data_IF_659578563778
#
_entry.id   IF_659578563778
#
_cell.length_a   1.000
_cell.length_b   1.000
_cell.length_c   1.000
_cell.angle_alpha   90.00
_cell.angle_beta   90.00
_cell.angle_gamma   90.00
#
_symmetry.space_group_name_H-M   'P 1'
#
loop_
_entity.id
_entity.type
_entity.pdbx_description
1 polymer ?
#
# COMPACT_ATOMS: atom_id res chain seq x y z
N UNK A 1 40.28 44.37 34.66
CA UNK A 1 40.80 44.05 33.43
C UNK A 1 39.57 42.82 33.26
N UNK A 2 38.68 42.53 32.76
CA UNK A 2 37.74 40.78 32.68
C UNK A 2 38.13 40.89 31.65
N UNK A 3 38.02 39.62 31.00
CA UNK A 3 38.14 38.50 30.14
C UNK A 3 37.20 37.26 30.70
N UNK A 4 36.07 37.37 30.57
CA UNK A 4 35.25 36.25 29.96
C UNK A 4 35.69 35.63 28.72
N UNK A 5 35.85 34.56 28.44
CA UNK A 5 35.81 33.57 27.07
C UNK A 5 34.27 32.97 27.64
N UNK A 6 33.13 33.32 26.89
CA UNK A 6 32.28 33.06 26.48
C UNK A 6 32.47 32.14 25.67
N UNK A 7 32.35 30.62 25.64
CA UNK A 7 32.06 29.49 25.12
C UNK A 7 30.62 29.51 24.31
N UNK A 8 30.70 30.49 22.97
CA UNK A 8 29.30 30.10 22.33
C UNK A 8 29.16 28.89 21.88
N UNK A 9 28.27 28.24 22.69
CA UNK A 9 27.39 27.22 22.56
C UNK A 9 26.42 27.35 20.60
N UNK A 10 27.28 26.67 20.04
CA UNK A 10 27.31 25.94 18.48
C UNK A 10 25.76 25.31 19.06
N UNK A 11 24.71 25.64 18.95
CA UNK A 11 23.16 24.84 18.80
C UNK A 11 23.88 24.47 17.08
N UNK A 12 24.06 23.07 17.05
CA UNK A 12 23.75 22.51 15.70
C UNK A 12 21.93 22.42 15.69
N UNK A 13 22.00 23.34 14.17
CA UNK A 13 20.36 23.27 13.90
C UNK A 13 20.21 22.28 13.12
N UNK A 14 20.33 21.13 13.30
CA UNK A 14 19.83 19.70 12.46
C UNK A 14 18.47 20.25 12.47
N UNK A 15 18.14 20.74 10.96
CA UNK A 15 16.84 21.33 10.77
C UNK A 15 16.31 19.58 10.36
N UNK A 16 15.94 18.71 11.17
CA UNK A 16 15.52 17.15 10.96
C UNK A 16 14.08 17.49 10.22
N UNK A 17 13.96 16.92 8.80
CA UNK A 17 12.96 17.61 7.74
C UNK A 17 11.57 16.16 8.59
N UNK A 18 11.41 16.07 9.41
CA UNK A 18 10.05 15.01 9.69
C UNK A 18 8.61 16.27 9.62
N UNK A 19 7.72 15.40 9.37
CA UNK A 19 6.42 15.77 9.49
C UNK A 19 5.63 16.52 11.02
N UNK A 20 6.93 16.25 12.10
CA UNK A 20 6.35 17.21 13.27
C UNK A 20 7.15 18.98 12.74
N UNK A 21 7.94 18.89 12.41
CA UNK A 21 8.63 20.52 11.87
C UNK A 21 8.01 20.80 10.61
N UNK A 22 7.24 20.36 9.50
CA UNK A 22 6.68 20.97 8.51
C UNK A 22 5.38 20.92 8.49
N UNK A 23 4.58 20.14 9.42
CA UNK A 23 2.89 20.86 9.70
C UNK A 23 2.99 21.58 10.52
N UNK A 24 2.21 22.61 10.93
CA UNK A 24 2.13 23.98 11.57
C UNK A 24 1.17 23.58 12.26
N UNK A 25 1.48 24.55 13.87
CA UNK A 25 0.58 24.40 14.45
C UNK A 25 0.27 25.92 15.18
N UNK A 26 -1.04 26.35 14.83
CA UNK A 26 -1.11 27.42 15.67
C UNK A 26 -0.58 28.29 17.05
N UNK A 27 -0.65 26.98 17.36
CA UNK A 27 -0.11 26.78 19.09
C UNK A 27 0.73 26.09 19.62
N UNK A 28 1.09 26.05 20.87
CA UNK A 28 1.90 24.57 20.97
C UNK A 28 1.33 23.60 21.05
N UNK A 29 2.18 22.91 19.82
CA UNK A 29 1.43 21.15 19.91
C UNK A 29 1.77 20.27 20.29
N UNK A 30 0.77 19.56 20.59
CA UNK A 30 0.63 18.32 21.63
C UNK A 30 1.62 17.16 21.35
N UNK A 31 2.67 16.80 22.24
CA UNK A 31 3.38 15.42 21.85
C UNK A 31 2.25 14.43 22.04
N UNK A 32 2.11 14.40 23.04
CA UNK A 32 0.96 13.14 23.58
C UNK A 32 -0.61 13.63 23.72
N UNK A 33 -1.51 12.76 22.51
CA UNK A 33 -2.79 13.07 23.14
C UNK A 33 -2.98 12.46 24.35
N UNK A 34 -3.33 13.27 25.52
CA UNK A 34 -4.19 12.74 26.88
C UNK A 34 -5.26 12.31 27.34
N UNK A 35 -6.32 12.57 25.96
CA UNK A 35 -7.64 12.50 26.32
C UNK A 35 -8.04 12.52 24.71
N UNK A 36 -8.84 11.70 24.40
CA UNK A 36 -9.60 11.92 23.55
C UNK A 36 -11.13 11.14 23.45
N UNK A 37 -11.97 11.67 22.81
CA UNK A 37 -13.44 10.90 23.00
C UNK A 37 -13.89 11.15 21.19
N UNK A 38 -15.02 9.72 21.08
CA UNK A 38 -15.82 9.85 20.17
C UNK A 38 -15.53 10.76 19.22
N UNK A 39 -16.42 11.74 19.74
CA UNK A 39 -16.83 13.00 19.09
C UNK A 39 -15.11 13.87 18.45
N UNK A 40 -14.20 14.13 19.00
CA UNK A 40 -13.04 14.61 18.28
C UNK A 40 -12.32 13.26 17.57
N UNK A 41 -12.70 12.13 17.66
CA UNK A 41 -12.03 11.26 16.22
C UNK A 41 -13.23 11.03 15.21
N UNK A 42 -14.52 11.68 15.70
CA UNK A 42 -15.62 11.63 14.24
C UNK A 42 -15.14 13.29 13.60
N UNK A 43 -15.29 14.39 14.51
CA UNK A 43 -14.47 15.56 13.64
C UNK A 43 -13.54 15.52 13.14
N UNK A 44 -12.38 14.82 13.19
CA UNK A 44 -11.31 14.70 12.22
C UNK A 44 -11.05 14.07 11.30
N UNK A 45 -12.06 12.90 11.23
CA UNK A 45 -12.05 11.88 10.21
C UNK A 45 -13.12 12.96 9.34
N UNK A 46 -14.45 13.51 9.91
CA UNK A 46 -15.06 14.45 9.29
C UNK A 46 -14.39 15.26 8.36
N UNK A 47 -13.29 15.79 8.85
CA UNK A 47 -11.95 17.25 8.12
C UNK A 47 -11.49 16.55 7.32
N UNK A 48 -11.03 15.33 7.36
CA UNK A 48 -10.15 14.82 6.64
C UNK A 48 -10.97 14.05 5.02
N UNK A 49 -12.07 13.57 5.53
CA UNK A 49 -13.04 13.36 4.52
C UNK A 49 -13.96 14.38 3.65
N UNK A 50 -13.49 15.61 4.12
CA UNK A 50 -13.97 16.88 3.54
C UNK A 50 -13.48 17.42 2.59
N UNK A 51 -11.45 16.84 2.85
CA UNK A 51 -10.98 17.47 1.82
C UNK A 51 -10.24 16.42 1.13
N UNK A 52 -10.74 15.43 1.07
CA UNK A 52 -10.49 14.01 -0.04
C UNK A 52 -12.41 14.26 -0.69
N UNK A 53 -13.01 14.43 -0.25
CA UNK A 53 -14.30 15.16 -1.34
C UNK A 53 -14.36 16.32 -1.79
N UNK A 54 -13.57 17.20 -2.04
CA UNK A 54 -13.49 18.02 -2.25
C UNK A 54 -11.90 18.16 -3.55
N UNK A 55 -11.97 16.93 -3.92
CA UNK A 55 -10.90 16.72 -4.99
C UNK A 55 -11.95 16.13 -6.11
N UNK A 56 -11.25 16.56 -7.36
CA UNK A 56 -11.98 16.16 -8.19
C UNK A 56 -11.97 14.85 -8.53
N UNK A 57 -13.20 14.40 -8.70
CA UNK A 57 -13.80 12.81 -9.00
C UNK A 57 -13.49 12.07 -10.56
N UNK A 58 -12.44 13.01 -11.31
CA UNK A 58 -12.22 12.19 -12.84
C UNK A 58 -10.96 11.34 -12.20
N UNK A 59 -11.35 10.16 -12.87
CA UNK A 59 -10.68 9.54 -13.21
C UNK A 59 -10.11 8.46 -14.55
N UNK A 60 -9.16 8.53 -14.96
CA UNK A 60 -8.95 8.28 -16.18
C UNK A 60 -7.38 7.76 -16.53
N UNK A 61 -7.24 6.86 -17.16
CA UNK A 61 -5.77 6.52 -17.31
C UNK A 61 -4.43 6.68 -16.82
N UNK A 62 -4.41 8.80 -16.66
CA UNK A 62 -3.35 9.06 -15.91
C UNK A 62 -3.63 9.91 -15.16
N UNK A 63 -4.63 10.03 -14.94
CA UNK A 63 -5.02 10.86 -13.42
C UNK A 63 -6.25 10.71 -12.71
N UNK A 64 -5.85 10.52 -11.44
CA UNK A 64 -7.49 10.46 -10.17
C UNK A 64 -6.87 10.73 -9.02
N UNK A 65 -7.11 12.41 -8.96
CA UNK A 65 -6.57 12.54 -7.64
C UNK A 65 -7.10 12.40 -6.25
N UNK A 66 -8.38 12.08 -6.25
CA UNK A 66 -8.96 10.76 -5.22
C UNK A 66 -7.85 10.25 -4.81
N UNK A 67 -7.94 9.36 -6.00
CA UNK A 67 -6.70 7.25 -5.94
C UNK A 67 -5.28 8.60 -5.29
N UNK A 68 -4.64 9.50 -5.75
CA UNK A 68 -3.00 9.63 -5.46
C UNK A 68 -3.24 10.32 -4.60
N UNK A 69 -3.94 11.35 -3.58
CA UNK A 69 -4.19 11.72 -2.50
C UNK A 69 -4.80 10.95 -0.79
N UNK A 70 -5.39 9.87 -1.94
CA UNK A 70 -5.60 8.90 -0.69
C UNK A 70 -4.24 8.07 -0.29
N UNK A 71 -4.22 7.38 -1.65
CA UNK A 71 -2.50 6.34 -1.66
C UNK A 71 -1.47 7.26 -0.74
N UNK A 72 -1.54 8.76 -1.16
CA UNK A 72 -0.41 9.26 -0.41
C UNK A 72 -0.54 9.55 1.33
N UNK A 73 -1.98 9.76 1.32
CA UNK A 73 -2.05 9.95 2.81
C UNK A 73 -2.14 8.69 4.08
N UNK A 74 -2.76 7.79 2.63
CA UNK A 74 -2.71 6.47 3.59
C UNK A 74 -1.23 5.86 3.79
N UNK A 75 -0.36 5.87 2.47
CA UNK A 75 0.86 5.74 2.31
C UNK A 75 2.44 6.25 3.98
N UNK A 76 2.04 7.76 3.90
CA UNK A 76 2.81 8.49 5.30
C UNK A 76 2.66 7.66 6.64
N UNK A 77 0.85 7.15 6.59
CA UNK A 77 0.77 6.35 8.32
C UNK A 77 1.61 4.86 7.88
N UNK A 78 1.61 4.37 6.33
CA UNK A 78 2.53 3.09 6.57
C UNK A 78 3.81 3.26 6.75
N UNK A 79 4.36 4.69 6.31
CA UNK A 79 5.95 4.86 6.50
C UNK A 79 6.46 4.73 7.34
N UNK A 80 5.30 5.59 8.15
CA UNK A 80 5.80 5.69 10.22
C UNK A 80 5.48 4.23 10.63
N UNK A 81 4.49 3.49 10.61
CA UNK A 81 4.86 1.99 11.55
C UNK A 81 5.51 1.45 10.86
N UNK A 82 6.38 1.01 9.83
CA UNK A 82 6.88 0.26 8.88
C UNK A 82 8.70 0.08 9.37
N UNK A 83 8.67 1.26 9.94
CA UNK A 83 10.22 1.27 10.98
C UNK A 83 10.17 1.00 12.11
N UNK A 84 9.18 0.38 12.31
CA UNK A 84 9.04 -0.73 14.23
C UNK A 84 10.00 -1.83 14.23
N UNK A 85 10.77 -1.93 15.08
CA UNK A 85 11.62 -2.56 15.37
C UNK A 85 12.30 -3.15 16.72
N UNK A 86 12.30 -4.14 17.47
CA UNK A 86 12.85 -4.17 18.22
C UNK A 86 12.09 -3.47 19.74
N UNK A 87 10.98 -3.24 19.42
CA UNK A 87 10.50 -2.12 20.54
C UNK A 87 10.94 -0.23 20.07
N UNK A 88 11.75 -0.05 18.83
CA UNK A 88 11.55 1.32 18.74
C UNK A 88 10.96 1.88 17.27
N UNK A 89 10.38 2.85 17.42
CA UNK A 89 9.91 3.38 16.08
C UNK A 89 8.19 2.67 16.29
N UNK A 90 7.31 2.74 15.21
CA UNK A 90 6.01 2.57 14.97
C UNK A 90 4.82 3.52 14.84
N UNK A 91 4.12 3.42 15.01
CA UNK A 91 2.90 4.73 14.72
C UNK A 91 3.68 5.78 15.55
N UNK A 92 4.45 7.06 15.44
CA UNK A 92 4.99 7.82 16.35
C UNK A 92 4.85 9.11 15.90
N UNK A 93 4.60 9.61 14.23
CA UNK A 93 4.55 10.21 13.17
C UNK A 93 5.85 10.95 12.81
N UNK A 94 6.96 10.55 13.02
CA UNK A 94 8.20 10.53 12.53
C UNK A 94 8.40 9.25 11.41
N UNK A 95 9.16 10.54 10.27
CA UNK A 95 9.23 10.39 8.98
C UNK A 95 10.67 11.21 8.53
N UNK A 96 11.59 10.63 7.95
CA UNK A 96 12.05 11.30 7.28
C UNK A 96 11.93 12.01 6.00
N UNK A 97 11.58 13.05 5.86
CA UNK A 97 11.01 13.10 4.42
C UNK A 97 12.32 13.79 3.56
N UNK A 98 13.31 13.56 4.01
CA UNK A 98 14.91 14.02 3.18
C UNK A 98 15.33 12.51 2.52
N UNK A 99 15.00 11.05 3.04
CA UNK A 99 14.70 9.81 2.52
C UNK A 99 14.05 9.88 0.86
N UNK A 100 14.90 8.68 0.58
CA UNK A 100 14.52 8.39 -0.93
C UNK A 100 13.47 7.83 -0.85
N UNK A 101 13.07 7.01 -0.22
CA UNK A 101 11.93 6.35 0.39
C UNK A 101 10.97 6.68 0.93
N UNK A 102 10.74 8.17 1.28
CA UNK A 102 9.67 9.21 1.43
C UNK A 102 9.41 10.20 0.61
N UNK A 103 9.96 10.31 -0.42
CA UNK A 103 9.86 11.29 -1.76
C UNK A 103 8.32 10.68 -2.15
N UNK A 104 7.70 12.19 -2.35
CA UNK A 104 6.08 12.67 -2.55
C UNK A 104 5.08 12.66 -1.24
N UNK A 105 5.69 12.41 -0.20
CA UNK A 105 4.74 12.10 1.16
C UNK A 105 4.64 13.36 0.93
N UNK A 106 5.70 14.69 1.26
CA UNK A 106 4.92 16.06 1.59
C UNK A 106 4.15 17.12 1.10
N UNK A 107 3.75 16.57 -0.47
CA UNK A 107 2.56 17.02 -1.34
C UNK A 107 1.00 16.26 -0.58
N UNK A 108 0.88 15.36 0.10
CA UNK A 108 -0.52 15.84 0.86
C UNK A 108 -0.21 15.99 2.45
N UNK A 109 1.17 15.88 2.83
CA UNK A 109 0.91 16.23 4.11
C UNK A 109 1.07 18.21 4.33
N UNK A 110 1.83 18.48 3.76
CA UNK A 110 2.01 20.01 3.72
C UNK A 110 2.32 21.31 2.85
N UNK A 111 2.73 20.53 2.00
CA UNK A 111 2.94 21.41 0.13
C UNK A 111 1.93 21.63 -0.15
N UNK A 112 0.60 20.61 -0.07
CA UNK A 112 -0.55 20.99 -1.26
C UNK A 112 -0.27 20.22 -2.53
N UNK A 113 -0.99 18.87 -2.66
CA UNK A 113 -1.20 18.21 -3.92
C UNK A 113 -2.95 18.22 -3.95
N UNK A 114 -2.93 19.14 -5.32
CA UNK A 114 -4.03 19.10 -6.05
C UNK A 114 -4.60 20.52 -5.12
N UNK A 115 -3.76 21.29 -4.43
CA UNK A 115 -3.96 22.69 -3.62
C UNK A 115 -4.66 22.22 -2.07
N UNK A 116 -4.71 20.72 -1.45
CA UNK A 116 -4.78 20.80 -0.30
C UNK A 116 -3.96 19.83 0.33
N UNK A 117 -4.03 19.86 1.65
CA UNK A 117 -3.44 19.17 2.60
C UNK A 117 -3.77 18.68 4.00
N UNK A 118 -3.31 17.31 4.69
CA UNK A 118 -3.73 17.09 5.75
C UNK A 118 -3.33 18.45 6.88
N UNK A 119 -2.53 18.89 6.96
CA UNK A 119 -1.96 19.87 7.69
C UNK A 119 -3.17 21.10 7.91
N UNK A 120 -4.27 21.61 7.05
CA UNK A 120 -5.10 22.45 7.09
C UNK A 120 -6.13 21.83 8.38
N UNK A 121 -6.14 20.68 8.10
CA UNK A 121 -7.29 19.51 9.50
C UNK A 121 -6.17 19.64 10.13
N UNK A 122 -5.20 19.43 10.78
CA UNK A 122 -4.39 18.99 11.92
C UNK A 122 -4.16 20.32 12.80
N UNK A 123 -3.96 21.65 11.62
CA UNK A 123 -4.10 22.91 12.49
C UNK A 123 -5.45 23.02 13.82
N UNK A 124 -6.73 22.55 13.75
CA UNK A 124 -7.32 22.25 14.23
C UNK A 124 -7.34 21.76 15.70
N UNK A 125 -6.65 20.59 15.66
CA UNK A 125 -6.54 19.85 16.78
C UNK A 125 -5.47 19.72 17.44
N UNK A 126 -4.09 20.21 16.91
CA UNK A 126 -2.79 20.16 17.13
C UNK A 126 -2.31 20.28 18.78
N UNK A 127 -3.18 21.17 18.72
CA UNK A 127 -3.02 21.86 20.69
C UNK A 127 -3.13 20.28 21.46
N UNK A 128 -4.09 19.65 21.36
CA UNK A 128 -4.63 18.65 21.78
C UNK A 128 -4.70 16.88 21.51
N UNK A 129 -4.37 16.79 20.18
CA UNK A 129 -4.31 15.50 19.33
C UNK A 129 -2.47 15.61 19.07
N UNK A 130 -1.82 14.70 19.13
CA UNK A 130 -0.46 14.36 18.71
C UNK A 130 -0.75 14.13 17.29
N UNK A 131 0.72 14.85 16.56
CA UNK A 131 0.33 14.21 15.33
C UNK A 131 0.55 12.40 14.85
N UNK A 132 0.82 11.94 15.74
CA UNK A 132 0.97 10.55 15.47
C UNK A 132 -0.46 9.79 15.58
N UNK A 133 -1.19 10.16 16.30
CA UNK A 133 -2.61 9.97 16.56
C UNK A 133 -3.59 10.36 15.33
N UNK A 134 -3.25 11.94 14.88
CA UNK A 134 -3.89 12.39 13.45
C UNK A 134 -3.40 11.71 12.18
N UNK A 135 -2.09 11.28 12.24
CA UNK A 135 -1.94 10.47 10.66
C UNK A 135 -2.93 9.22 10.44
N UNK A 136 -2.89 8.40 11.85
CA UNK A 136 -3.62 7.22 12.17
C UNK A 136 -4.83 7.85 11.80
N UNK A 137 -5.82 8.64 12.21
CA UNK A 137 -6.95 9.07 12.21
C UNK A 137 -6.97 9.21 10.43
N UNK A 138 -6.49 10.25 9.88
CA UNK A 138 -6.65 10.89 8.65
C UNK A 138 -6.31 9.66 7.43
N UNK A 139 -5.34 8.20 7.97
CA UNK A 139 -5.40 7.10 7.31
C UNK A 139 -6.62 6.31 7.35
N UNK A 140 -7.07 5.75 8.17
CA UNK A 140 -8.54 5.86 8.68
C UNK A 140 -9.68 6.49 7.95
N UNK A 141 -9.35 7.62 7.76
CA UNK A 141 -10.55 8.57 7.01
C UNK A 141 -10.55 8.76 5.92
N UNK A 142 -9.63 8.14 5.18
CA UNK A 142 -9.01 8.18 3.38
C UNK A 142 -9.94 6.74 3.33
N UNK A 143 -9.49 5.90 4.06
CA UNK A 143 -10.02 4.78 3.57
C UNK A 143 -11.39 4.36 4.01
N UNK A 144 -12.02 5.40 4.87
CA UNK A 144 -13.35 5.30 5.12
C UNK A 144 -14.13 5.83 4.01
N UNK A 145 -13.49 7.07 3.25
CA UNK A 145 -13.80 8.05 2.15
C UNK A 145 -13.93 6.99 0.97
N UNK A 146 -12.93 6.14 0.53
CA UNK A 146 -12.33 5.21 -0.80
C UNK A 146 -13.58 4.21 -0.34
N UNK A 147 -13.61 4.03 0.38
CA UNK A 147 -14.73 2.48 1.08
C UNK A 147 -15.97 2.65 0.97
N UNK A 148 -16.38 3.95 1.12
CA UNK A 148 -17.52 4.65 0.29
C UNK A 148 -18.52 4.17 -0.51
N UNK A 149 -17.49 4.50 -1.59
CA UNK A 149 -17.44 4.25 -3.23
C UNK A 149 -17.94 3.04 -3.12
N UNK A 150 -17.33 1.81 -3.30
CA UNK A 150 -17.76 0.54 -3.19
C UNK A 150 -18.82 0.43 -2.26
N UNK A 151 -19.32 0.46 -1.14
CA UNK A 151 -20.85 0.56 -0.68
C UNK A 151 -21.89 0.82 -1.10
N UNK A 152 -21.54 2.63 -1.69
CA UNK A 152 -22.40 3.29 -2.21
C UNK A 152 -22.90 2.42 -3.66
N UNK A 153 -22.09 1.94 -4.46
CA UNK A 153 -21.75 1.23 -5.60
C UNK A 153 -22.44 0.02 -5.51
N UNK A 154 -22.82 -0.30 -4.39
CA UNK A 154 -22.77 -2.09 -4.10
C UNK A 154 -23.10 -2.22 -2.37
N UNK A 155 -24.56 -1.97 -2.33
CA UNK A 155 -24.86 -1.59 -0.59
C UNK A 155 -24.51 -3.03 -0.50
N UNK A 156 -24.66 -4.06 -0.70
CA UNK A 156 -23.93 -5.63 -0.18
C UNK A 156 -23.09 -5.77 0.66
N UNK A 157 -22.15 -5.12 0.16
CA UNK A 157 -20.54 -4.95 0.28
C UNK A 157 -20.79 -3.95 1.78
N UNK A 158 -19.88 -4.71 2.62
CA UNK A 158 -19.59 -4.37 3.93
C UNK A 158 -19.18 -3.12 3.97
N UNK A 159 -19.59 -2.18 4.63
CA UNK A 159 -18.82 -1.03 5.58
C UNK A 159 -17.68 -1.43 6.43
N UNK A 160 -16.92 -0.13 6.38
CA UNK A 160 -15.36 -0.49 7.72
C UNK A 160 -15.79 0.59 8.78
N UNK A 161 -15.53 0.26 9.89
CA UNK A 161 -15.29 0.26 11.17
C UNK A 161 -14.11 0.55 12.11
N UNK A 162 -13.49 1.49 11.63
CA UNK A 162 -12.06 1.43 12.43
C UNK A 162 -12.02 2.15 14.17
N UNK A 163 -13.27 3.25 13.92
CA UNK A 163 -13.24 4.30 15.32
C UNK A 163 -13.46 3.07 16.36
N UNK A 164 -13.96 1.99 16.37
CA UNK A 164 -14.40 0.49 17.13
C UNK A 164 -13.34 -0.27 17.63
N UNK A 165 -11.72 0.19 17.03
CA UNK A 165 -10.49 -0.81 17.09
C UNK A 165 -9.23 0.84 17.34
N UNK A 166 -9.93 1.75 17.31
CA UNK A 166 -9.21 2.86 17.32
C UNK A 166 -8.58 3.01 18.84
N UNK A 167 -7.32 3.48 18.89
CA UNK A 167 -6.52 3.64 20.37
C UNK A 167 -5.46 4.92 20.39
N UNK A 168 -5.58 6.06 21.01
CA UNK A 168 -5.04 6.97 20.93
C UNK A 168 -3.91 6.99 22.26
N UNK A 169 -3.34 8.24 22.02
CA UNK A 169 -2.16 8.42 23.34
C UNK A 169 -0.79 8.03 22.38
N UNK A 170 -0.34 7.78 21.26
CA UNK A 170 1.06 7.82 20.70
C UNK A 170 1.43 9.03 21.15
N UNK A 171 3.40 9.01 21.35
CA UNK A 171 3.56 10.22 21.37
C UNK A 171 4.68 10.65 20.51
N UNK A 172 4.20 11.90 19.96
CA UNK A 172 4.98 12.41 18.39
C UNK A 172 6.69 12.39 18.90
N UNK A 173 7.37 11.44 17.68
CA UNK A 173 8.89 11.89 17.84
C UNK A 173 8.68 12.47 17.14
N UNK A 174 10.61 13.60 17.88
CA UNK A 174 10.64 14.49 16.45
C UNK A 174 11.65 14.57 15.93
N UNK A 175 12.50 13.19 16.18
CA UNK A 175 13.78 12.59 14.88
C UNK A 175 13.83 11.23 15.37
N UNK A 176 14.02 10.71 13.86
CA UNK A 176 14.12 9.33 13.90
C UNK A 176 15.46 8.96 12.72
N UNK A 177 16.75 9.59 13.33
CA UNK A 177 17.63 8.96 12.47
C UNK A 177 18.02 7.54 11.90
N UNK A 178 17.64 7.05 13.05
CA UNK A 178 17.95 5.79 12.86
C UNK A 178 16.80 4.23 11.93
N UNK A 179 16.00 5.35 11.70
CA UNK A 179 14.27 4.92 10.57
C UNK A 179 14.88 4.90 8.69
N UNK A 180 16.22 5.15 9.02
CA UNK A 180 16.73 4.96 7.22
C UNK A 180 17.22 3.24 7.09
N UNK A 181 16.51 2.91 5.51
CA UNK A 181 16.55 1.40 5.45
C UNK A 181 16.03 0.27 6.44
N UNK A 182 14.97 0.72 6.78
CA UNK A 182 13.63 -0.22 7.59
C UNK A 182 12.06 -0.08 6.94
N UNK A 183 12.25 0.53 6.16
CA UNK A 183 11.36 0.08 5.33
C UNK A 183 11.61 -1.25 4.23
N UNK A 184 10.30 -2.00 3.30
CA UNK A 184 10.91 -2.79 2.94
C UNK A 184 11.29 -2.86 1.34
N UNK A 185 12.18 -2.73 0.96
CA UNK A 185 12.97 -2.53 -0.20
C UNK A 185 11.89 -3.61 -1.54
N UNK A 186 11.45 -2.90 -2.61
CA UNK A 186 10.27 -3.81 -3.44
C UNK A 186 11.51 -4.45 -4.19
N UNK A 187 12.69 -4.09 -4.15
CA UNK A 187 13.66 -5.31 -5.14
C UNK A 187 13.70 -6.51 -4.53
N UNK A 188 13.63 -6.90 -2.93
CA UNK A 188 14.01 -7.75 -1.87
C UNK A 188 12.89 -8.47 -1.83
N UNK A 189 11.90 -8.51 -2.63
CA UNK A 189 10.90 -9.10 -2.81
C UNK A 189 10.50 -9.92 -1.31
N UNK A 190 10.12 -11.50 -1.26
CA UNK A 190 9.41 -11.81 0.04
C UNK A 190 10.30 -11.71 1.05
N UNK A 191 11.27 -11.64 1.16
CA UNK A 191 12.41 -11.64 2.33
C UNK A 191 11.98 -9.62 2.89
N UNK A 192 11.82 -9.17 2.31
CA UNK A 192 11.93 -7.76 2.75
C UNK A 192 10.24 -7.63 3.29
N UNK A 193 9.23 -8.63 2.98
CA UNK A 193 8.21 -8.76 3.67
C UNK A 193 8.32 -9.20 4.57
N UNK A 194 8.55 -10.28 4.59
CA UNK A 194 9.38 -10.89 5.90
C UNK A 194 9.77 -9.89 6.99
N UNK A 195 11.00 -9.76 6.71
CA UNK A 195 11.70 -8.64 7.49
C UNK A 195 10.75 -7.46 8.26
N UNK A 196 10.03 -7.19 7.96
CA UNK A 196 9.35 -6.06 7.93
C UNK A 196 8.35 -5.99 8.78
N UNK A 197 7.26 -6.90 8.02
CA UNK A 197 6.04 -6.93 8.30
C UNK A 197 5.93 -8.63 9.52
N UNK A 198 6.50 -9.59 8.98
CA UNK A 198 6.68 -10.68 9.85
C UNK A 198 7.45 -10.93 11.52
N UNK A 199 8.58 -10.44 10.42
CA UNK A 199 9.52 -10.33 11.80
C UNK A 199 9.32 -9.30 12.71
N UNK A 200 9.53 -8.26 12.76
CA UNK A 200 9.76 -6.89 12.91
C UNK A 200 8.52 -5.93 13.84
N UNK A 201 7.31 -6.38 12.99
CA UNK A 201 6.10 -5.72 13.05
C UNK A 201 5.28 -7.23 13.82
N UNK A 202 5.56 -8.19 13.75
CA UNK A 202 4.85 -9.31 14.39
C UNK A 202 3.62 -9.27 13.80
N UNK A 203 3.53 -9.56 12.23
CA UNK A 203 2.15 -10.11 11.72
C UNK A 203 2.38 -11.34 11.10
N UNK A 204 1.57 -12.16 11.41
CA UNK A 204 1.68 -13.57 10.20
C UNK A 204 1.75 -12.96 8.77
N UNK A 205 1.74 -13.88 7.70
CA UNK A 205 1.96 -14.00 6.55
C UNK A 205 0.35 -13.44 5.55
N UNK A 206 -0.52 -14.11 6.66
CA UNK A 206 -1.82 -13.74 6.62
C UNK A 206 -1.99 -12.31 6.51
N UNK A 207 -1.91 -11.94 7.75
CA UNK A 207 -1.93 -10.46 8.23
C UNK A 207 -0.69 -9.49 7.12
N UNK A 208 0.05 -9.54 7.23
CA UNK A 208 1.15 -8.92 6.06
C UNK A 208 0.70 -8.71 4.75
N UNK A 209 0.33 -9.96 4.02
CA UNK A 209 -1.02 -9.76 3.24
C UNK A 209 -1.85 -9.01 3.03
N UNK A 210 -2.51 -9.55 4.25
CA UNK A 210 -3.88 -8.57 4.35
C UNK A 210 -3.74 -6.77 4.33
N UNK A 211 -2.64 -6.46 4.98
CA UNK A 211 -1.94 -4.81 5.27
C UNK A 211 -1.45 -4.61 3.71
N UNK A 212 -0.40 -5.12 3.04
CA UNK A 212 -0.50 -5.11 1.62
C UNK A 212 -1.64 -4.44 0.96
N UNK A 213 -2.72 -5.30 0.82
CA UNK A 213 -4.13 -5.09 0.31
C UNK A 213 -4.00 -3.28 -0.19
N UNK A 214 -3.52 -2.06 1.10
CA UNK A 214 -3.15 -0.78 0.58
C UNK A 214 -3.19 -0.77 -0.55
N UNK A 215 -2.05 -1.58 -1.06
CA UNK A 215 -1.95 -1.57 -2.47
C UNK A 215 -3.43 -1.19 -3.41
N UNK A 216 -4.70 -1.47 -2.71
CA UNK A 216 -5.83 -1.10 -3.76
C UNK A 216 -5.79 0.04 -3.82
N UNK A 217 -5.66 1.25 -3.00
CA UNK A 217 -5.66 3.10 -3.55
C UNK A 217 -4.09 3.21 -3.78
N UNK A 218 -4.56 4.21 -4.61
CA UNK A 218 -3.40 5.16 -5.27
C UNK A 218 -2.25 4.30 -6.33
N UNK A 219 -1.30 4.97 -6.77
CA UNK A 219 0.06 4.29 -7.62
C UNK A 219 1.60 4.46 -7.43
N UNK A 220 2.05 3.89 -8.04
CA UNK A 220 3.24 4.20 -8.38
C UNK A 220 3.49 5.64 -9.15
N UNK A 221 4.67 6.12 -8.54
CA UNK A 221 5.23 7.52 -9.86
C UNK A 221 6.64 7.13 -9.85
N UNK A 222 7.12 7.45 -10.94
CA UNK A 222 8.57 7.81 -11.28
C UNK A 222 9.32 8.76 -10.45
N UNK A 223 8.67 9.45 -10.37
CA UNK A 223 9.45 10.68 -10.23
C UNK A 223 8.97 10.56 -8.36
N UNK A 224 8.53 9.83 -7.23
CA UNK A 224 8.80 9.34 -6.49
C UNK A 224 9.58 8.47 -5.75
N UNK A 225 9.36 7.10 -6.37
CA UNK A 225 9.77 5.94 -6.41
C UNK A 225 10.88 5.37 -6.97
N UNK A 226 10.71 5.75 -8.20
CA UNK A 226 11.46 5.18 -9.61
C UNK A 226 10.40 3.91 -10.27
N UNK A 227 9.15 3.66 -9.74
CA UNK A 227 8.62 2.53 -10.10
C UNK A 227 7.24 3.09 -10.88
N UNK A 228 6.42 2.65 -11.97
CA UNK A 228 5.79 3.69 -12.67
C UNK A 228 4.07 2.85 -12.98
N UNK A 229 3.37 2.78 -12.52
CA UNK A 229 1.55 2.70 -12.65
C UNK A 229 1.17 1.96 -11.66
N UNK A 230 -0.46 1.66 -11.96
CA UNK A 230 -1.29 1.59 -10.67
C UNK A 230 -1.74 -0.06 -10.77
N UNK A 231 -1.85 -0.75 -9.24
CA UNK A 231 -1.84 -1.92 -8.90
C UNK A 231 -3.27 -2.45 -9.37
N UNK A 232 -3.79 -1.48 -9.68
CA UNK A 232 -4.88 -2.13 -10.83
C UNK A 232 -5.48 -0.83 -11.45
N UNK A 233 -7.13 -1.10 -12.32
CA UNK A 233 -6.82 0.16 -13.00
C UNK A 233 -7.03 1.33 -12.68
N UNK A 234 -6.66 2.35 -13.09
CA UNK A 234 -6.88 3.73 -12.54
C UNK A 234 -8.17 4.26 -11.85
N UNK A 235 -9.52 3.29 -12.35
CA UNK A 235 -10.57 3.71 -11.76
C UNK A 235 -10.98 2.83 -10.62
N UNK A 236 -10.23 1.43 -10.74
CA UNK A 236 -10.22 0.75 -8.82
C UNK A 236 -9.41 1.57 -8.04
N UNK A 237 -8.72 2.34 -8.32
CA UNK A 237 -7.46 2.63 -7.11
C UNK A 237 -7.93 3.74 -6.87
N UNK A 238 -9.14 4.14 -6.32
CA UNK A 238 -9.52 5.00 -5.43
C UNK A 238 -10.62 3.99 -4.64
N UNK A 239 -11.24 3.24 -5.14
CA UNK A 239 -11.54 2.31 -4.24
C UNK A 239 -10.72 1.20 -2.93
N UNK A 240 -11.50 1.42 -1.70
CA UNK A 240 -10.82 0.84 -0.88
C UNK A 240 -11.40 -0.71 -0.64
N UNK A 241 -11.17 -1.83 -1.46
CA UNK A 241 -11.67 -3.11 -2.10
C UNK A 241 -11.19 -4.00 -2.11
N UNK A 242 -11.28 -5.32 -2.58
CA UNK A 242 -10.19 -6.56 -2.78
C UNK A 242 -9.57 -6.48 -4.23
N UNK A 243 -9.50 -5.66 -5.02
CA UNK A 243 -9.31 -5.65 -6.44
C UNK A 243 -8.10 -5.76 -6.48
N UNK A 244 -7.20 -5.41 -5.43
CA UNK A 244 -5.48 -5.85 -5.31
C UNK A 244 -5.53 -7.49 -5.94
N UNK A 245 -6.02 -7.96 -4.56
CA UNK A 245 -5.99 -9.69 -4.66
C UNK A 245 -6.44 -10.23 -6.19
N UNK A 246 -7.80 -9.80 -6.25
CA UNK A 246 -8.40 -10.25 -8.05
C UNK A 246 -7.47 -9.49 -8.96
N UNK A 247 -6.56 -8.76 -9.49
CA UNK A 247 -5.31 -8.33 -9.86
C UNK A 247 -3.97 -8.84 -9.87
N UNK A 248 -3.74 -9.59 -8.85
CA UNK A 248 -2.29 -10.41 -8.59
C UNK A 248 -2.84 -11.99 -9.19
N UNK A 249 -4.33 -12.12 -9.09
CA UNK A 249 -4.82 -13.60 -9.41
C UNK A 249 -5.21 -13.80 -10.92
N UNK A 250 -6.26 -12.69 -11.47
CA UNK A 250 -6.88 -12.92 -12.70
C UNK A 250 -6.33 -11.99 -13.33
N UNK A 251 -5.30 -11.40 -13.43
CA UNK A 251 -4.33 -10.91 -14.54
C UNK A 251 -2.80 -11.65 -14.89
N UNK A 252 -2.45 -11.52 -16.13
CA UNK A 252 -0.92 -12.25 -16.13
C UNK A 252 -0.43 -11.01 -16.15
N UNK A 253 1.03 -11.08 -15.36
CA UNK A 253 1.99 -10.62 -15.57
C UNK A 253 3.57 -10.63 -15.91
N UNK A 254 4.08 -10.15 -16.31
CA UNK A 254 5.47 -9.97 -17.22
C UNK A 254 6.57 -9.03 -16.57
N UNK A 255 7.87 -9.42 -16.94
CA UNK A 255 8.99 -8.86 -16.35
C UNK A 255 9.24 -7.37 -16.63
N UNK A 256 9.05 -6.03 -16.26
CA UNK A 256 9.54 -4.91 -16.98
C UNK A 256 11.13 -4.60 -15.76
N UNK A 257 12.20 -4.90 -16.56
CA UNK A 257 13.25 -4.45 -16.11
C UNK A 257 13.60 -2.82 -16.49
N UNK A 258 14.52 -2.12 -15.46
CA UNK A 258 14.70 -0.88 -15.97
C UNK A 258 13.95 0.16 -15.95
N UNK A 259 13.15 0.05 -15.73
CA UNK A 259 11.64 1.48 -15.31
C UNK A 259 12.66 2.58 -15.29
N UNK A 260 11.79 3.09 -16.42
CA UNK A 260 12.48 4.62 -17.01
C UNK A 260 13.92 4.95 -17.58
N UNK A 261 14.08 4.02 -17.45
CA UNK A 261 15.60 3.29 -17.59
C UNK A 261 16.91 3.42 -16.01
N UNK A 262 16.29 3.44 -15.36
CA UNK A 262 16.68 3.18 -14.16
C UNK A 262 17.30 1.25 -13.30
N UNK A 263 18.09 1.22 -13.82
CA UNK A 263 18.14 -0.27 -13.57
C UNK A 263 18.54 -0.72 -11.93
N UNK A 264 18.31 0.07 -11.38
CA UNK A 264 17.69 -0.24 -9.74
C UNK A 264 16.33 -0.65 -9.91
N UNK A 265 15.22 -0.17 -10.46
CA UNK A 265 14.03 -0.45 -10.26
C UNK A 265 13.37 -1.50 -11.51
N UNK A 266 13.13 -2.13 -10.67
CA UNK A 266 12.45 -3.37 -11.55
C UNK A 266 11.30 -3.84 -10.72
N UNK A 267 10.02 -4.03 -11.99
CA UNK A 267 8.61 -4.29 -11.31
C UNK A 267 7.85 -5.16 -12.33
N UNK A 268 6.54 -6.04 -12.62
CA UNK A 268 5.78 -6.99 -13.02
C UNK A 268 4.79 -5.53 -13.88
N UNK A 269 4.74 -5.51 -15.37
CA UNK A 269 3.66 -4.69 -15.76
C UNK A 269 2.61 -6.16 -16.06
N UNK A 270 1.20 -5.61 -16.46
CA UNK A 270 0.10 -6.55 -17.13
C UNK A 270 0.19 -7.01 -18.59
N UNK A 271 -0.01 -8.06 -18.67
CA UNK A 271 1.03 -9.15 -20.05
C UNK A 271 -0.67 -9.28 -20.83
N UNK A 272 -1.64 -9.60 -20.26
CA UNK A 272 -2.43 -10.59 -20.64
C UNK A 272 -3.30 -9.72 -21.35
N UNK A 273 -4.36 -10.04 -22.28
CA UNK A 273 -5.00 -9.81 -23.48
C UNK A 273 -6.15 -8.43 -22.73
N UNK A 274 -6.23 -7.86 -21.56
CA UNK A 274 -7.08 -7.11 -21.13
C UNK A 274 -5.96 -5.84 -20.87
N UNK A 275 -4.69 -6.15 -21.00
CA UNK A 275 -3.85 -4.64 -20.95
C UNK A 275 -4.23 -3.74 -21.95
N UNK A 276 -4.62 -2.49 -21.38
CA UNK A 276 -4.82 -1.54 -21.88
C UNK A 276 -4.49 -0.21 -21.01
N UNK A 277 -3.28 0.32 -21.50
CA UNK A 277 -3.11 1.69 -20.55
C UNK A 277 -3.35 2.97 -21.46
N UNK A 278 -3.92 3.04 -22.55
CA UNK A 278 -4.61 4.04 -22.48
C UNK A 278 -5.98 3.95 -21.94
N UNK A 279 -7.15 3.70 -21.64
CA UNK A 279 -8.00 2.91 -21.22
C UNK A 279 -7.80 3.03 -19.45
N UNK A 280 -7.13 2.28 -19.51
CA UNK A 280 -7.10 1.73 -17.92
C UNK A 280 -6.33 2.12 -16.84
N UNK A 281 -4.84 3.03 -17.65
CA UNK A 281 -3.61 3.12 -17.20
C UNK A 281 -2.77 1.85 -17.18
N UNK A 282 -1.52 1.90 -17.31
CA UNK A 282 -0.17 1.39 -16.80
C UNK A 282 -0.67 0.53 -15.78
N UNK A 283 -0.90 -0.82 -15.80
CA UNK A 283 -0.93 -1.63 -14.15
C UNK A 283 0.42 -2.48 -13.93
N UNK A 284 0.64 -2.12 -12.78
CA UNK A 284 2.06 -3.02 -12.53
C UNK A 284 1.95 -3.80 -10.90
N UNK A 285 2.87 -4.39 -10.79
CA UNK A 285 2.90 -4.98 -9.10
C UNK A 285 4.50 -5.09 -9.14
N UNK A 286 4.62 -4.86 -8.16
CA UNK A 286 6.28 -4.74 -7.19
C UNK A 286 6.41 -6.35 -7.40
N UNK A 287 7.84 -6.53 -7.21
CA UNK A 287 8.08 -7.80 -6.21
C UNK A 287 8.03 -8.59 -4.93
N UNK A 288 7.70 -7.38 -3.86
CA UNK A 288 6.71 -7.23 -2.95
C UNK A 288 6.01 -7.75 -2.85
N UNK A 289 4.86 -7.40 -4.07
CA UNK A 289 3.13 -7.39 -4.07
C UNK A 289 3.11 -9.26 -4.58
N UNK A 290 3.66 -9.72 -5.68
CA UNK A 290 3.86 -10.65 -6.38
C UNK A 290 4.30 -12.04 -5.36
N UNK A 291 5.12 -11.70 -5.30
CA UNK A 291 5.94 -12.83 -4.54
C UNK A 291 4.69 -13.91 -3.21
N UNK A 292 3.94 -12.92 -2.34
CA UNK A 292 2.96 -13.08 -2.07
C UNK A 292 2.39 -14.31 -2.68
N UNK A 293 1.96 -14.43 -3.68
CA UNK A 293 1.24 -15.59 -4.35
C UNK A 293 2.62 -16.55 -5.28
N UNK A 294 3.30 -16.13 -5.91
CA UNK A 294 4.32 -16.84 -6.78
C UNK A 294 5.80 -16.72 -6.53
N UNK A 295 6.75 -17.81 -7.22
CA UNK A 295 7.84 -17.96 -7.05
C UNK A 295 8.31 -18.36 -8.58
N UNK A 296 9.36 -18.42 -8.73
CA UNK A 296 10.15 -18.56 -9.80
C UNK A 296 10.51 -20.07 -10.62
N UNK A 297 10.34 -20.92 -9.43
CA UNK A 297 10.59 -22.60 -9.36
C UNK A 297 9.24 -23.45 -8.96
N UNK A 298 8.83 -24.50 -9.16
CA UNK A 298 7.83 -25.18 -8.82
C UNK A 298 7.62 -25.63 -7.30
N UNK A 299 9.04 -25.74 -7.00
CA UNK A 299 9.37 -26.36 -5.38
C UNK A 299 9.36 -25.26 -4.78
N UNK A 300 9.50 -23.94 -5.03
CA UNK A 300 8.93 -22.52 -4.06
C UNK A 300 10.43 -22.43 -3.13
N UNK A 301 11.26 -22.82 -4.30
CA UNK A 301 12.56 -22.22 -3.51
C UNK A 301 13.36 -21.04 -3.87
N UNK A 302 13.04 -20.44 -4.75
CA UNK A 302 13.52 -18.97 -5.61
C UNK A 302 12.44 -18.13 -5.50
N UNK A 303 12.49 -17.22 -4.85
CA UNK A 303 11.43 -15.88 -4.64
C UNK A 303 11.43 -15.15 -6.39
N UNK A 304 10.01 -14.73 -6.29
CA UNK A 304 9.90 -14.16 -7.74
C UNK A 304 10.24 -12.85 -7.40
N UNK A 305 11.67 -12.34 -8.85
CA UNK A 305 12.51 -11.25 -8.87
C UNK A 305 12.10 -11.11 -10.26
N UNK A 306 11.93 -9.46 -10.67
CA UNK A 306 11.48 -9.01 -11.89
C UNK A 306 12.52 -8.54 -12.76
N UNK A 307 13.97 -8.61 -11.92
CA UNK A 307 15.36 -8.19 -12.62
C UNK A 307 16.08 -9.72 -12.92
N UNK A 308 15.87 -10.74 -12.66
CA UNK A 308 16.12 -12.33 -12.62
C UNK A 308 15.19 -13.04 -13.23
N UNK A 309 14.21 -12.54 -13.42
CA UNK A 309 13.15 -13.57 -14.09
C UNK A 309 13.65 -14.45 -15.31
N UNK A 310 14.26 -13.36 -16.41
CA UNK A 310 14.67 -13.98 -18.14
C UNK A 310 15.30 -14.86 -17.58
N UNK A 311 16.90 -14.79 -16.36
CA UNK A 311 17.73 -15.66 -16.22
C UNK A 311 17.29 -17.03 -15.70
N UNK A 312 15.80 -16.77 -14.89
CA UNK A 312 14.86 -18.18 -14.56
C UNK A 312 13.83 -18.77 -15.59
N UNK A 313 14.01 -18.59 -16.21
CA UNK A 313 13.49 -18.84 -17.72
C UNK A 313 11.69 -18.21 -17.19
N UNK A 314 11.46 -17.33 -16.15
CA UNK A 314 10.43 -17.02 -16.07
C UNK A 314 10.21 -15.75 -16.41
N UNK A 315 8.84 -16.03 -17.62
CA UNK A 315 9.14 -14.75 -18.43
C UNK A 315 7.35 -14.12 -18.21
N UNK A 316 6.26 -14.96 -17.43
CA UNK A 316 4.99 -14.69 -17.22
C UNK A 316 4.90 -15.51 -16.12
N UNK A 317 4.33 -14.54 -15.02
CA UNK A 317 3.29 -14.63 -13.81
C UNK A 317 2.02 -15.00 -13.92
N UNK A 318 0.99 -16.09 -13.79
CA UNK A 318 -0.22 -16.19 -13.77
C UNK A 318 -0.96 -17.02 -13.07
N UNK A 319 -2.00 -17.04 -12.34
CA UNK A 319 -2.73 -18.57 -11.93
C UNK A 319 -4.02 -19.02 -12.42
N UNK A 320 -4.40 -20.06 -12.24
CA UNK A 320 -5.48 -21.03 -13.65
C UNK A 320 -6.50 -20.18 -12.14
N UNK A 321 -7.91 -19.90 -13.63
CA UNK A 321 -9.24 -19.18 -13.78
C UNK A 321 -10.20 -19.87 -12.34
N UNK A 322 -9.86 -21.12 -11.81
CA UNK A 322 -10.54 -22.21 -11.20
C UNK A 322 -10.40 -21.06 -9.76
N UNK A 323 -9.11 -20.82 -9.59
CA UNK A 323 -8.94 -20.44 -8.24
C UNK A 323 -9.22 -18.99 -7.93
N UNK A 324 -9.69 -18.07 -8.79
CA UNK A 324 -10.69 -16.88 -8.79
C UNK A 324 -11.91 -16.82 -9.36
N UNK A 325 -12.58 -17.78 -9.71
CA UNK A 325 -13.80 -18.00 -10.47
C UNK A 325 -14.71 -16.49 -9.50
N UNK A 326 -15.36 -17.25 -8.31
CA UNK A 326 -16.36 -16.70 -7.84
C UNK A 326 -15.96 -14.97 -7.66
N UNK A 327 -14.73 -14.75 -7.42
CA UNK A 327 -14.14 -13.06 -7.85
C UNK A 327 -14.14 -12.50 -9.18
N UNK A 328 -13.54 -13.37 -10.13
CA UNK A 328 -13.86 -13.09 -11.65
C UNK A 328 -15.58 -12.68 -12.35
N UNK A 329 -16.54 -13.39 -11.60
CA UNK A 329 -17.81 -13.09 -11.62
C UNK A 329 -18.05 -12.19 -10.90
N UNK A 330 -18.00 -11.77 -9.47
CA UNK A 330 -18.52 -10.75 -9.24
C UNK A 330 -17.82 -9.54 -9.05
N UNK A 331 -16.32 -9.32 -9.16
CA UNK A 331 -15.87 -8.26 -9.19
C UNK A 331 -15.06 -8.14 -10.84
N UNK A 332 -15.26 -8.65 -12.09
CA UNK A 332 -14.52 -8.41 -13.26
C UNK A 332 -15.07 -8.72 -14.50
N UNK A 333 -16.50 -8.86 -14.12
CA UNK A 333 -17.79 -8.92 -15.41
C UNK A 333 -17.30 -10.23 -15.81
N UNK A 334 -16.83 -11.53 -14.93
CA UNK A 334 -16.49 -12.68 -15.78
C UNK A 334 -15.16 -12.67 -16.39
N UNK A 335 -14.64 -11.58 -16.44
CA UNK A 335 -12.74 -11.65 -17.20
C UNK A 335 -12.23 -12.25 -16.67
N UNK A 336 -11.26 -13.33 -16.89
CA UNK A 336 -10.04 -13.60 -16.33
C UNK A 336 -9.02 -13.47 -17.82
N UNK A 337 -8.02 -12.97 -17.37
CA UNK A 337 -6.76 -12.06 -18.41
C UNK A 337 -7.21 -11.56 -19.45
N UNK A 338 -8.43 -10.62 -18.71
CA UNK A 338 -9.05 -9.99 -19.73
C UNK A 338 -9.91 -10.43 -21.14
N UNK A 339 -10.39 -11.61 -20.69
CA UNK A 339 -11.81 -12.12 -21.68
C UNK A 339 -12.85 -12.93 -20.81
N UNK A 340 -13.94 -12.92 -21.29
CA UNK A 340 -15.17 -13.92 -20.84
C UNK A 340 -15.38 -15.07 -20.93
N UNK A 341 -14.30 -15.30 -22.52
CA UNK A 341 -14.74 -16.60 -22.77
C UNK A 341 -12.99 -17.29 -22.29
N UNK A 342 -13.33 -17.95 -21.53
CA UNK A 342 -12.33 -18.64 -20.66
C UNK A 342 -12.00 -20.00 -21.24
N UNK A 343 -11.05 -20.71 -22.13
CA UNK A 343 -10.55 -21.53 -22.78
C UNK A 343 -11.08 -22.88 -21.16
N UNK A 344 -11.65 -23.92 -21.75
CA UNK A 344 -11.76 -25.14 -21.09
C UNK A 344 -10.91 -25.31 -19.60
N UNK A 345 -10.72 -26.07 -18.40
CA UNK A 345 -10.07 -26.59 -17.88
C UNK A 345 -8.68 -27.23 -18.46
N UNK A 346 -8.77 -28.23 -19.60
CA UNK A 346 -7.98 -29.00 -19.99
C UNK A 346 -7.35 -28.54 -21.16
N UNK A 347 -7.48 -27.47 -20.99
CA UNK A 347 -6.91 -26.57 -22.49
C UNK A 347 -5.70 -25.73 -21.52
N UNK A 348 -5.25 -25.74 -21.12
CA UNK A 348 -4.04 -24.95 -20.40
C UNK A 348 -3.23 -24.44 -21.11
N UNK A 349 -2.49 -24.80 -22.37
CA UNK A 349 -1.71 -24.09 -23.27
C UNK A 349 -2.70 -22.64 -23.92
N UNK A 350 -4.20 -23.01 -23.84
CA UNK A 350 -5.04 -21.80 -24.43
C UNK A 350 -5.11 -20.34 -22.74
N UNK A 351 -5.07 -21.04 -22.05
CA UNK A 351 -5.42 -20.58 -20.71
C UNK A 351 -4.40 -19.44 -20.26
N UNK A 352 -3.02 -20.38 -20.71
CA UNK A 352 -1.96 -19.29 -20.61
C UNK A 352 -1.81 -18.25 -21.58
N UNK A 353 -1.73 -19.01 -22.76
CA UNK A 353 -2.00 -17.96 -23.94
C UNK A 353 -2.79 -16.50 -23.73
N UNK A 354 -3.73 -16.94 -22.97
CA UNK A 354 -4.58 -15.95 -22.63
C UNK A 354 -3.82 -14.69 -21.58
N UNK A 355 -3.37 -15.40 -20.67
CA UNK A 355 -2.42 -14.32 -19.82
C UNK A 355 -1.28 -13.95 -20.39
N UNK A 356 -0.49 -14.95 -21.02
CA UNK A 356 1.25 -14.21 -21.07
C UNK A 356 1.33 -13.59 -22.94
N UNK A 357 0.48 -14.11 -23.44
CA UNK A 357 0.31 -13.98 -25.37
C UNK A 357 -0.06 -14.64 -26.02
N UNK A 358 -0.31 -14.95 -26.94
CA UNK A 358 -0.61 -15.79 -28.58
C UNK A 358 0.67 -16.61 -28.55
N UNK A 359 1.94 -16.60 -28.58
CA UNK A 359 3.09 -17.12 -28.90
C UNK A 359 3.07 -18.07 -28.23
N UNK A 360 2.16 -18.29 -26.80
CA UNK A 360 2.55 -19.22 -25.68
C UNK A 360 1.29 -20.41 -26.24
N UNK A 361 0.58 -20.66 -26.89
CA UNK A 361 -0.05 -21.21 -27.83
C UNK A 361 1.01 -22.78 -28.32
N UNK A 362 1.86 -21.90 -28.74
CA UNK A 362 3.10 -23.18 -29.52
C UNK A 362 4.19 -23.43 -28.60
N UNK A 363 4.32 -22.92 -27.45
CA UNK A 363 5.44 -23.03 -26.95
C UNK A 363 4.86 -24.57 -25.88
N UNK A 364 5.64 -25.90 -25.91
CA UNK A 364 5.56 -27.38 -25.39
C UNK A 364 5.65 -27.06 -23.79
N UNK A 365 6.67 -26.19 -23.06
CA UNK A 365 7.46 -26.81 -21.97
C UNK A 365 7.09 -25.55 -21.00
N UNK A 366 6.83 -25.88 -19.82
CA UNK A 366 6.66 -24.59 -18.45
C UNK A 366 7.55 -24.01 -18.39
N UNK A 367 8.85 -24.21 -18.99
CA UNK A 367 9.72 -23.59 -19.03
C UNK A 367 10.00 -21.84 -18.68
N UNK A 368 8.74 -20.84 -18.95
CA UNK A 368 8.11 -19.66 -19.66
C UNK A 368 7.51 -19.26 -17.82
N UNK A 369 6.58 -19.93 -17.40
CA UNK A 369 5.75 -19.72 -16.65
C UNK A 369 6.59 -19.89 -15.09
N UNK A 370 6.64 -18.58 -14.44
CA UNK A 370 6.85 -17.89 -12.89
C UNK A 370 6.49 -19.16 -12.09
N UNK A 371 7.09 -20.57 -11.92
CA UNK A 371 6.68 -21.41 -11.01
C UNK A 371 5.21 -22.37 -11.76
N UNK A 372 4.66 -22.79 -10.74
CA UNK A 372 3.25 -23.53 -11.20
C UNK A 372 2.51 -22.98 -11.32
N UNK A 373 1.29 -22.54 -12.38
CA UNK A 373 0.11 -21.67 -12.37
C UNK A 373 -0.69 -22.78 -11.24
N UNK A 374 -0.92 -24.04 -11.49
CA UNK A 374 -1.93 -24.65 -10.86
C UNK A 374 -1.33 -24.95 -9.13
N UNK A 375 -0.42 -24.84 -9.13
CA UNK A 375 0.26 -24.91 -7.17
C UNK A 375 1.10 -23.65 -7.04
N UNK A 376 0.66 -22.16 -6.62
CA UNK A 376 1.22 -20.94 -6.82
C UNK A 376 2.00 -21.55 -5.32
N UNK A 377 3.35 -21.13 -5.36
CA UNK A 377 4.19 -21.40 -3.86
C UNK A 377 4.81 -20.22 -3.12
N UNK A 378 4.12 -18.91 -3.58
CA UNK A 378 4.13 -17.76 -2.50
C UNK A 378 3.60 -17.99 -1.27
N UNK A 379 4.01 -17.42 -0.32
CA UNK A 379 4.23 -17.76 1.79
C UNK A 379 2.61 -17.25 1.27
N UNK A 380 2.05 -16.42 1.36
CA UNK A 380 0.72 -16.26 1.18
C UNK A 380 -0.37 -16.50 0.72
N UNK A 381 -0.33 -17.53 -0.73
CA UNK A 381 -1.21 -17.77 -1.77
C UNK A 381 -2.43 -17.83 -1.22
N UNK A 382 -2.57 -18.82 -0.70
CA UNK A 382 -3.90 -19.08 -0.02
C UNK A 382 -4.78 -18.46 0.76
N UNK A 383 -4.28 -16.99 1.42
CA UNK A 383 -4.48 -15.73 1.82
C UNK A 383 -4.88 -14.66 1.03
N UNK A 384 -4.14 -14.88 -0.56
CA UNK A 384 -4.38 -13.73 -1.06
C UNK A 384 -5.65 -14.54 -2.12
N UNK A 385 -5.50 -15.69 -2.63
CA UNK A 385 -7.01 -15.89 -2.61
C UNK A 385 -8.13 -15.87 -2.27
N UNK A 386 -7.82 -16.29 -0.55
CA UNK A 386 -9.01 -16.15 0.11
C UNK A 386 -9.42 -14.88 0.22
N UNK A 387 -9.08 -13.81 0.14
CA UNK A 387 -9.03 -12.05 -0.02
C UNK A 387 -10.11 -12.28 -1.47
N UNK A 388 -9.48 -12.30 -2.65
CA UNK A 388 -9.83 -12.27 -3.78
C UNK A 388 -11.52 -12.66 -3.99
N UNK A 389 -11.77 -14.09 -3.52
CA UNK A 389 -12.68 -14.13 -3.16
C UNK A 389 -14.02 -13.66 -2.15
N UNK A 390 -13.22 -13.72 -1.61
CA UNK A 390 -14.42 -12.84 -0.10
C UNK A 390 -13.49 -11.76 0.65
N UNK A 391 -13.91 -10.69 0.34
CA UNK A 391 -13.65 -9.55 0.59
C UNK A 391 -13.98 -9.09 2.05
N UNK A 392 -14.98 -9.93 3.25
CA UNK A 392 -15.19 -9.41 3.93
C UNK A 392 -14.36 -10.51 5.03
N UNK A 393 -13.48 -11.09 4.50
CA UNK A 393 -12.36 -12.39 5.15
C UNK A 393 -11.15 -11.09 5.00
N UNK A 394 -11.15 -10.44 4.15
CA UNK A 394 -10.10 -9.37 3.92
C UNK A 394 -9.87 -8.30 4.95
N UNK A 395 -11.31 -8.06 4.87
CA UNK A 395 -11.40 -6.84 5.89
C UNK A 395 -11.21 -7.14 7.30
N UNK A 396 -11.92 -8.05 7.60
CA UNK A 396 -11.65 -8.63 8.70
C UNK A 396 -10.41 -9.03 9.65
N UNK A 397 -9.12 -9.31 8.29
CA UNK A 397 -8.12 -9.57 8.70
C UNK A 397 -6.95 -8.34 8.77
N UNK A 398 -7.51 -7.63 7.52
CA UNK A 398 -6.75 -6.56 7.45
C UNK A 398 -7.00 -5.42 8.64
N UNK A 399 -8.28 -5.60 9.13
CA UNK A 399 -8.47 -4.46 10.43
C UNK A 399 -7.93 -4.86 11.99
N UNK A 400 -7.05 -6.00 12.32
CA UNK A 400 -6.64 -6.84 12.85
C UNK A 400 -5.06 -6.78 12.96
N UNK A 401 -4.49 -6.79 11.02
CA UNK A 401 -3.13 -6.27 11.10
C UNK A 401 -2.84 -5.03 11.45
N UNK A 402 -4.16 -3.80 10.97
CA UNK A 402 -4.18 -2.26 10.63
C UNK A 402 -3.78 -1.96 12.47
N UNK A 403 -4.58 -3.11 13.26
CA UNK A 403 -5.08 -2.47 14.77
C UNK A 403 -3.22 -3.31 15.20
N UNK A 404 -2.66 -4.32 14.69
CA UNK A 404 -1.51 -4.49 15.15
C UNK A 404 -0.13 -3.27 14.82
N UNK A 405 -0.28 -3.30 13.15
CA UNK A 405 0.79 -2.25 12.83
C UNK A 405 0.40 -0.63 13.52
N UNK A 406 -0.41 0.06 14.18
CA UNK A 406 -0.48 1.18 14.30
C UNK A 406 -0.77 1.09 16.21
N UNK A 407 -0.18 -0.07 16.78
CA UNK A 407 -0.29 -0.29 18.16
C UNK A 407 1.16 -0.60 18.52
N UNK A 408 1.80 -0.81 17.76
CA UNK A 408 3.37 -1.41 17.81
C UNK A 408 4.20 -0.56 18.78
N UNK A 409 4.86 -0.67 19.77
CA UNK A 409 5.43 0.07 20.35
C UNK A 409 5.01 0.69 21.65
N UNK A 410 3.77 1.05 21.63
CA UNK A 410 2.72 1.42 22.76
C UNK A 410 2.03 1.45 23.64
N UNK A 411 1.86 1.61 24.86
CA UNK A 411 0.78 1.09 25.77
C UNK A 411 -0.43 2.47 25.25
N UNK A 412 -1.75 2.40 24.15
CA UNK A 412 -2.51 3.45 24.02
C UNK A 412 -3.90 3.14 25.14
N UNK A 413 -4.67 3.97 24.77
CA UNK A 413 -5.76 3.41 25.53
C UNK A 413 -7.39 3.96 24.50
N UNK A 414 -8.45 2.81 24.63
CA UNK A 414 -9.54 3.06 23.84
C UNK A 414 -10.32 4.42 24.16
N UNK A 415 -11.01 4.87 23.49
CA UNK A 415 -11.66 6.00 22.86
C UNK A 415 -12.37 5.97 24.50
N UNK A 416 -13.58 6.92 24.53
CA UNK A 416 -14.58 7.36 25.72
C UNK A 416 -15.62 7.86 24.81
N UNK A 417 -16.65 7.48 25.14
CA UNK A 417 -18.35 8.05 24.97
C UNK A 417 -18.35 9.54 25.42
#
# INVERSE_FOLDING_TARGET
>A
MSLQKEAVGTTASTTWASPYYMMTCPGTQALTTRRMTEATYDEITAEVIGLYDSLPSTCTATECPQADWAGCVLRMAGHDFMDYKDGEGGADGCVDLTDADNAGLAECLHVGEFGISIDSAYQHYCESVSLADFLVIAAEAVMTASRKHVTEADPSRSAIDFKSSFKFGRTTATACEWAHGRLPNPEDSCTAVQETFVDSMGLTWAEAAALMGVHTLGRAQVANSGYDGWWSSAVMSRNFNNDYFVSILAKGWAPEVAVAGNSAKNQWKRADSGANETTLGKEMMLNTDLCLAFTMDNEGTVELDAATAASHECLCTWDIPVSVSEATEKYEEGRFCGSTTIPGKSNFRQQRALCCGAEFTKVSDSSIDCGLPVDPKGPAYQSVKRFANDEDVWIRVFKKAWNIATTNGFSLRRLRS
#
